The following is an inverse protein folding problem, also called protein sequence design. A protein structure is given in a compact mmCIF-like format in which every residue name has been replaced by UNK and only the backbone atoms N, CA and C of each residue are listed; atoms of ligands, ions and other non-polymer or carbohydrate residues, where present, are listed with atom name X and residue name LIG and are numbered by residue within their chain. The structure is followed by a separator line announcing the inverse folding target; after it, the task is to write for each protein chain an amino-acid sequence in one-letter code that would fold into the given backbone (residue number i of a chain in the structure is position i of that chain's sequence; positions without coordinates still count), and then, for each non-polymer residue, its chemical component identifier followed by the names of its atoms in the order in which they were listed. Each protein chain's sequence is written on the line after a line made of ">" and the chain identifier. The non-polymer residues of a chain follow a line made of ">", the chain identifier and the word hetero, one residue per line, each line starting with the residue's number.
data_IF_810990655723
#
_entry.id   IF_810990655723
#
_cell.length_a   1.000
_cell.length_b   1.000
_cell.length_c   1.000
_cell.angle_alpha   90.00
_cell.angle_beta   90.00
_cell.angle_gamma   90.00
#
_symmetry.space_group_name_H-M   'P 1'
#
loop_
_entity.id
_entity.type
_entity.pdbx_description
1 polymer ?
#
# COMPACT_ATOMS: atom_id res chain seq x y z
N UNK A 1 11.45 22.56 -2.29
CA UNK A 1 10.96 21.27 -1.98
C UNK A 1 10.78 20.99 -0.52
N UNK A 2 9.50 21.02 -0.26
CA UNK A 2 9.05 20.45 0.72
C UNK A 2 9.92 19.36 1.54
N UNK A 3 10.87 19.20 2.25
CA UNK A 3 10.51 18.15 3.01
C UNK A 3 8.95 17.48 3.76
N UNK A 4 8.65 15.78 3.11
CA UNK A 4 7.24 15.51 3.96
C UNK A 4 7.60 16.11 5.20
N UNK A 5 7.07 16.43 5.51
CA UNK A 5 6.45 16.83 7.18
C UNK A 5 5.63 15.82 7.19
N UNK A 6 6.30 14.62 8.20
CA UNK A 6 6.04 13.76 8.79
C UNK A 6 4.51 13.66 9.41
N UNK A 7 3.59 14.76 9.19
CA UNK A 7 2.19 15.11 10.08
C UNK A 7 1.10 15.38 9.52
N UNK A 8 0.95 14.86 8.38
CA UNK A 8 -0.04 15.70 7.43
C UNK A 8 -0.48 14.31 7.10
N UNK A 9 -2.15 14.17 7.35
CA UNK A 9 -2.37 12.97 7.13
C UNK A 9 -3.06 13.37 5.46
N UNK A 10 -3.14 14.00 5.34
CA UNK A 10 -3.77 14.41 3.89
C UNK A 10 -2.34 13.85 2.53
N UNK A 11 -1.17 14.37 3.08
CA UNK A 11 0.10 14.33 2.18
C UNK A 11 0.34 12.53 1.98
N UNK A 12 0.05 11.94 3.87
CA UNK A 12 0.74 10.54 3.82
C UNK A 12 -0.77 9.69 2.88
N UNK A 13 -1.98 10.44 2.70
CA UNK A 13 -2.91 9.68 2.12
C UNK A 13 -2.72 9.78 0.59
N UNK A 14 -2.20 10.91 0.62
CA UNK A 14 -1.86 10.90 -1.39
C UNK A 14 -1.43 9.97 -1.18
N UNK A 15 0.51 10.11 -0.73
CA UNK A 15 1.47 9.44 -0.85
C UNK A 15 1.03 7.62 -0.71
N UNK A 16 0.55 6.85 -0.26
CA UNK A 16 -0.29 5.76 -0.36
C UNK A 16 -1.02 5.47 -1.52
N UNK A 17 -2.38 6.68 -1.80
CA UNK A 17 -2.60 6.31 -2.80
C UNK A 17 -2.15 6.07 -3.88
N UNK A 18 -0.68 6.50 -4.11
CA UNK A 18 0.15 6.76 -5.54
C UNK A 18 0.86 5.20 -5.55
N UNK A 19 1.51 5.11 -3.76
CA UNK A 19 2.69 4.20 -3.64
C UNK A 19 2.23 2.58 -3.99
N UNK A 20 1.04 2.50 -3.17
CA UNK A 20 0.26 0.87 -2.88
C UNK A 20 0.07 0.38 -4.28
N UNK A 21 -0.11 1.21 -5.40
CA UNK A 21 -0.87 0.28 -6.18
C UNK A 21 0.17 0.01 -7.04
N UNK A 22 0.90 1.14 -6.93
CA UNK A 22 2.56 0.90 -7.66
C UNK A 22 3.48 -0.42 -7.43
N UNK A 23 3.03 -0.49 -6.35
CA UNK A 23 3.55 -1.78 -5.62
C UNK A 23 3.16 -2.94 -6.31
N UNK A 24 2.00 -2.77 -5.61
CA UNK A 24 0.67 -4.34 -5.58
C UNK A 24 1.00 -4.77 -7.56
N UNK A 25 0.66 -3.66 -8.68
CA UNK A 25 0.49 -4.25 -9.79
C UNK A 25 1.73 -4.51 -10.79
N UNK A 26 3.21 -4.08 -9.93
CA UNK A 26 4.73 -3.97 -10.28
C UNK A 26 4.88 -3.08 -11.22
N UNK A 27 3.97 -2.23 -11.78
CA UNK A 27 4.38 -0.96 -12.24
C UNK A 27 4.50 0.28 -11.72
N UNK A 28 5.00 0.94 -11.92
CA UNK A 28 5.55 2.42 -11.54
C UNK A 28 4.99 3.27 -12.91
N UNK A 29 5.20 3.35 -13.92
CA UNK A 29 5.23 4.26 -14.50
C UNK A 29 3.77 4.84 -15.74
N UNK A 30 2.72 4.15 -14.30
CA UNK A 30 1.37 4.46 -14.99
C UNK A 30 0.17 4.80 -13.96
N UNK A 31 -0.29 5.43 -14.01
CA UNK A 31 -1.72 5.14 -12.70
C UNK A 31 -2.29 4.21 -12.79
N UNK A 32 -2.28 3.23 -11.91
CA UNK A 32 -3.11 1.83 -12.14
C UNK A 32 -4.69 1.82 -11.88
N UNK A 33 -4.93 2.71 -11.06
CA UNK A 33 -5.93 3.10 -10.73
C UNK A 33 -6.79 4.14 -11.81
N UNK A 34 -8.21 3.77 -11.87
CA UNK A 34 -8.83 4.80 -12.58
C UNK A 34 -9.00 6.02 -11.71
N UNK A 35 -9.22 7.45 -12.28
CA UNK A 35 -9.02 8.78 -11.31
C UNK A 35 -10.04 8.73 -10.16
N UNK A 36 -11.21 7.84 -10.44
CA UNK A 36 -12.63 7.33 -9.23
C UNK A 36 -11.82 6.89 -8.39
N UNK A 37 -11.50 5.48 -8.44
CA UNK A 37 -11.11 4.74 -7.69
C UNK A 37 -9.67 5.18 -7.10
N UNK A 38 -8.29 5.87 -7.39
CA UNK A 38 -7.66 6.87 -6.46
C UNK A 38 -7.97 7.49 -5.76
N UNK A 39 -9.12 8.62 -6.39
CA UNK A 39 -9.54 9.41 -5.69
C UNK A 39 -10.79 8.37 -4.20
N UNK A 40 -11.05 7.84 -4.09
CA UNK A 40 -11.79 7.07 -3.45
C UNK A 40 -10.76 6.34 -2.61
N UNK A 41 -9.49 5.70 -2.73
CA UNK A 41 -9.15 4.84 -1.86
C UNK A 41 -8.43 6.34 -1.36
N UNK A 42 -7.98 7.34 -2.09
CA UNK A 42 -6.87 8.60 -1.26
C UNK A 42 -8.19 8.98 -0.14
N UNK A 43 -8.94 9.15 -0.49
CA UNK A 43 -10.21 9.88 0.95
C UNK A 43 -10.13 8.29 1.91
N UNK A 44 -10.08 6.93 1.66
CA UNK A 44 -10.39 6.12 2.73
C UNK A 44 -9.20 6.11 3.61
N UNK A 45 -8.00 6.26 2.68
CA UNK A 45 -6.68 6.31 3.39
C UNK A 45 -6.53 7.50 4.42
N UNK A 46 -7.09 8.95 4.12
CA UNK A 46 -6.95 9.81 4.93
C UNK A 46 -7.78 10.13 6.24
N UNK A 47 -9.42 9.41 5.80
CA UNK A 47 -10.10 8.98 6.62
C UNK A 47 -9.66 8.16 8.10
N UNK A 48 -8.79 6.66 7.21
CA UNK A 48 -8.26 5.67 8.61
C UNK A 48 -6.99 6.71 9.44
N UNK A 49 -6.61 7.47 8.12
CA UNK A 49 -5.09 8.14 9.06
C UNK A 49 -5.51 9.10 10.35
N UNK A 50 -6.88 9.77 9.77
CA UNK A 50 -7.22 11.21 10.60
C UNK A 50 -8.05 10.37 11.89
N UNK A 51 -8.67 9.01 12.06
CA UNK A 51 -9.73 8.65 12.75
C UNK A 51 -8.56 7.73 14.19
N UNK A 52 -7.36 7.26 13.58
CA UNK A 52 -6.47 6.50 14.22
C UNK A 52 -5.31 7.65 14.62
N UNK A 53 -5.10 8.82 13.92
CA UNK A 53 -4.00 9.21 14.48
C UNK A 53 -2.44 8.32 14.51
N UNK A 54 -2.25 7.60 13.42
CA UNK A 54 -1.25 6.96 13.89
C UNK A 54 -0.14 7.59 12.96
N UNK A 55 1.17 7.56 13.63
CA UNK A 55 2.04 7.99 13.06
C UNK A 55 2.78 7.61 11.72
N UNK A 56 3.66 8.38 11.46
CA UNK A 56 4.03 8.48 9.55
C UNK A 56 5.40 7.16 9.87
N UNK A 57 5.74 6.27 10.49
CA UNK A 57 6.78 5.80 10.91
C UNK A 57 5.82 4.49 10.54
N UNK A 58 4.70 4.30 11.48
CA UNK A 58 3.62 3.16 11.12
C UNK A 58 3.34 3.12 9.47
N UNK A 59 2.98 4.16 9.05
CA UNK A 59 2.80 4.22 7.40
C UNK A 59 3.93 4.08 6.77
N UNK A 60 5.14 4.47 6.57
CA UNK A 60 5.76 3.73 6.26
C UNK A 60 6.20 2.33 6.25
N UNK A 61 6.30 2.08 7.69
CA UNK A 61 6.39 0.36 7.83
C UNK A 61 5.47 -0.47 7.02
N UNK A 62 3.93 0.07 7.02
CA UNK A 62 3.22 -0.47 6.45
C UNK A 62 3.51 -0.63 4.89
N UNK A 63 4.05 0.31 4.24
CA UNK A 63 4.37 0.23 2.81
C UNK A 63 5.27 -1.05 2.49
N UNK A 64 6.57 -0.95 3.34
CA UNK A 64 7.03 -2.16 3.63
C UNK A 64 6.50 -3.71 3.60
N UNK A 65 5.59 -3.82 4.17
CA UNK A 65 5.37 -4.91 4.30
C UNK A 65 4.16 -5.15 3.32
N UNK A 66 3.63 -4.26 2.44
CA UNK A 66 2.86 -4.17 1.30
C UNK A 66 4.09 -4.54 0.01
N UNK A 67 5.22 -4.50 0.21
CA UNK A 67 6.50 -4.93 -0.38
C UNK A 67 6.89 -6.47 -0.63
N UNK A 68 7.19 -6.52 1.11
CA UNK A 68 7.51 -7.83 1.27
C UNK A 68 6.85 -9.00 0.71
N UNK A 69 5.19 -8.65 1.02
CA UNK A 69 4.44 -9.56 0.54
C UNK A 69 4.58 -9.73 -1.02
N UNK A 70 4.36 -8.56 -2.02
CA UNK A 70 4.24 -8.47 -3.26
C UNK A 70 5.54 -9.41 -3.76
N UNK A 71 7.15 -9.43 -3.12
CA UNK A 71 8.30 -10.21 -3.54
C UNK A 71 8.04 -11.32 -3.15
N UNK A 72 7.33 -11.72 -1.92
CA UNK A 72 6.85 -13.29 -1.65
C UNK A 72 5.85 -13.53 -2.63
N UNK A 73 5.17 -13.01 -3.07
CA UNK A 73 4.15 -13.66 -4.17
C UNK A 73 3.64 -12.04 -5.30
N UNK A 74 4.72 -12.51 -6.26
CA UNK A 74 4.69 -11.89 -7.69
C UNK A 74 3.89 -12.28 -8.69
N UNK A 75 3.18 -13.59 -8.30
CA UNK A 75 2.12 -13.99 -9.00
C UNK A 75 0.55 -13.58 -9.01
N UNK A 76 0.30 -13.21 -8.31
CA UNK A 76 -0.82 -12.43 -7.32
C UNK A 76 -1.49 -11.11 -8.24
N UNK A 77 -2.28 -11.32 -9.24
CA UNK A 77 -3.25 -10.39 -9.34
C UNK A 77 -3.59 -9.42 -8.17
N UNK A 78 -3.52 -7.94 -8.55
CA UNK A 78 -4.28 -6.79 -8.19
C UNK A 78 -6.11 -7.00 -8.54
N UNK A 79 -7.06 -7.70 -7.49
CA UNK A 79 -8.36 -7.65 -7.56
C UNK A 79 -8.95 -6.46 -6.90
N UNK A 80 -10.00 -6.14 -7.99
CA UNK A 80 -11.16 -4.50 -7.54
C UNK A 80 -11.07 -4.78 -5.90
N UNK A 81 -10.59 -3.46 -5.00
CA UNK A 81 -10.56 -3.42 -3.63
C UNK A 81 -9.99 -4.01 -2.67
N UNK A 82 -8.22 -4.51 -3.57
CA UNK A 82 -7.45 -5.22 -2.45
C UNK A 82 -6.90 -4.28 -1.71
N UNK A 83 -7.11 -2.58 -3.17
CA UNK A 83 -6.38 -1.83 -2.04
C UNK A 83 -6.30 -1.62 -0.43
N UNK A 84 -7.68 -1.27 -0.30
CA UNK A 84 -7.96 -1.01 1.12
C UNK A 84 -7.92 -2.10 2.18
N UNK A 85 -7.74 -3.10 1.85
CA UNK A 85 -7.58 -4.52 2.48
C UNK A 85 -5.94 -4.77 3.02
N UNK A 86 -4.98 -4.63 1.86
CA UNK A 86 -3.83 -4.33 1.69
C UNK A 86 -3.39 -3.28 2.93
N UNK A 87 -3.82 -1.99 2.28
CA UNK A 87 -3.11 -1.49 3.55
C UNK A 87 -3.92 -1.19 4.82
N UNK A 88 -4.85 -1.45 4.88
CA UNK A 88 -5.94 -2.26 6.64
C UNK A 88 -4.95 -2.61 7.12
N UNK A 89 -4.95 -3.89 6.64
CA UNK A 89 -4.09 -5.14 7.35
C UNK A 89 -2.33 -4.74 7.37
N UNK A 90 -1.83 -4.48 6.79
CA UNK A 90 -0.15 -3.77 6.60
C UNK A 90 -0.20 -2.48 7.62
N UNK A 91 -0.80 -1.46 7.61
CA UNK A 91 -1.07 -0.82 8.54
C UNK A 91 -1.35 -0.99 10.06
N UNK A 92 -2.60 -1.60 9.87
CA UNK A 92 -2.51 -2.55 11.46
C UNK A 92 -1.68 -3.83 12.37
N UNK A 93 -0.46 -3.97 11.27
CA UNK A 93 0.56 -5.12 11.47
C UNK A 93 1.58 -4.00 12.27
N UNK A 94 1.84 -2.92 11.44
CA UNK A 94 2.83 -2.03 11.52
C UNK A 94 2.69 -0.98 12.97
N UNK A 95 1.01 -0.96 13.36
CA UNK A 95 1.06 0.09 14.67
C UNK A 95 1.33 -0.86 15.92
N UNK A 96 0.70 -2.50 15.54
CA UNK A 96 0.88 -3.29 16.37
C UNK A 96 2.24 -3.71 16.96
N UNK A 97 3.60 -3.24 15.73
CA UNK A 97 4.92 -3.63 16.09
C UNK A 97 5.64 -2.13 16.49
N UNK A 98 4.87 -1.45 16.31
CA UNK A 98 5.87 -0.53 16.59
C UNK A 98 5.35 0.68 18.10
N UNK A 99 4.02 0.69 18.39
CA UNK A 99 3.44 1.31 19.58
C UNK A 99 3.14 0.14 20.51
N UNK A 100 3.80 0.48 21.65
CA UNK A 100 2.92 -0.13 22.80
C UNK A 100 1.29 -0.44 23.22
N UNK A 101 0.29 0.63 22.16
CA UNK A 101 -0.73 0.48 23.07
C UNK A 101 -1.14 0.65 21.64
N UNK A 102 -2.01 -0.61 21.33
CA UNK A 102 -2.36 -0.78 19.91
C UNK A 102 -3.79 -1.16 19.33
N UNK A 103 -4.15 -0.23 18.65
CA UNK A 103 -5.95 -0.75 18.52
C UNK A 103 -6.15 -2.11 18.41
N UNK A 104 -7.54 -2.45 18.77
CA UNK A 104 -8.07 -3.94 18.68
C UNK A 104 -8.45 -4.45 17.33
N UNK A 105 -8.59 -5.40 16.62
CA UNK A 105 -9.45 -5.68 15.55
C UNK A 105 -10.73 -5.29 15.81
N UNK A 106 -11.58 -5.37 16.67
CA UNK A 106 -12.84 -4.42 16.78
C UNK A 106 -13.00 -3.04 16.04
N UNK A 107 -11.78 -1.92 16.84
CA UNK A 107 -11.68 -0.84 16.68
C UNK A 107 -11.46 -0.47 14.92
N UNK A 108 -10.25 -1.36 14.58
CA UNK A 108 -9.86 -1.08 13.08
C UNK A 108 -11.14 -1.91 12.05
N UNK A 109 -11.62 -2.86 12.80
CA UNK A 109 -13.24 -2.83 11.98
C UNK A 109 -13.56 -1.78 11.98
N UNK A 110 -14.61 -1.02 12.69
CA UNK A 110 -15.05 -0.02 13.11
C UNK A 110 -14.41 1.47 12.05
N UNK A 111 -13.09 1.33 12.08
CA UNK A 111 -12.79 2.75 11.01
C UNK A 111 -12.40 2.50 9.74
N UNK A 112 -12.36 0.86 9.31
CA UNK A 112 -11.89 0.43 8.51
C UNK A 112 -13.22 -0.05 7.13
N UNK A 113 -14.50 -0.34 8.01
CA UNK A 113 -15.71 -0.43 7.74
C UNK A 113 -15.65 -2.13 7.10
N UNK A 114 -14.18 -3.25 7.41
CA UNK A 114 -13.96 -4.38 7.07
C UNK A 114 -15.09 -5.23 8.25
N UNK A 115 -15.51 -5.82 7.72
CA UNK A 115 -16.16 -7.34 9.39
C UNK A 115 -14.97 -7.68 10.16
N UNK A 116 -14.69 -7.95 11.25
CA UNK A 116 -14.07 -8.20 12.34
C UNK A 116 -13.28 -9.43 12.50
N UNK A 117 -14.44 -10.77 11.65
CA UNK A 117 -13.66 -11.79 11.35
C UNK A 117 -13.31 -11.82 10.09
N UNK A 118 -13.54 -10.54 8.75
CA UNK A 118 -12.64 -10.55 7.67
C UNK A 118 -10.79 -9.97 8.12
N UNK A 119 -11.22 -9.03 9.39
CA UNK A 119 -9.92 -8.65 9.28
C UNK A 119 -8.89 -9.54 10.30
N UNK A 120 -9.39 -10.50 11.32
CA UNK A 120 -8.82 -11.60 12.16
C UNK A 120 -8.36 -12.74 10.60
N UNK A 121 -8.85 -13.25 10.08
CA UNK A 121 -8.39 -14.17 8.68
C UNK A 121 -7.49 -13.35 8.10
N UNK A 122 -7.65 -12.04 7.82
CA UNK A 122 -6.72 -11.27 7.00
C UNK A 122 -5.43 -10.79 7.58
N UNK A 123 -5.33 -10.76 8.99
CA UNK A 123 -4.40 -10.57 9.73
C UNK A 123 -2.87 -11.90 10.24
N UNK A 124 -3.86 -12.81 10.34
CA UNK A 124 -3.21 -14.29 10.39
C UNK A 124 -2.44 -14.05 8.83
N UNK A 125 -3.59 -14.25 7.86
CA UNK A 125 -2.92 -14.79 6.39
C UNK A 125 -1.49 -13.98 5.99
N UNK A 126 -1.49 -12.24 6.46
CA UNK A 126 -0.88 -11.68 6.11
C UNK A 126 0.66 -11.88 7.17
N UNK A 127 0.46 -11.88 8.19
CA UNK A 127 1.47 -12.89 9.28
C UNK A 127 2.51 -13.86 8.46
N UNK A 128 1.70 -14.85 8.27
CA UNK A 128 2.43 -16.34 7.41
C UNK A 128 2.67 -16.00 6.55
N UNK A 129 1.52 -15.04 5.39
CA UNK A 129 2.32 -14.63 3.88
C UNK A 129 3.69 -13.95 4.41
N UNK A 130 4.08 -13.23 5.28
CA UNK A 130 5.54 -13.04 5.97
C UNK A 130 6.03 -13.80 6.50
N UNK A 131 6.24 -14.99 7.12
CA UNK A 131 6.72 -15.83 7.60
C UNK A 131 6.90 -15.49 9.07
N UNK A 132 5.36 -14.67 9.36
CA UNK A 132 5.98 -14.13 10.41
C UNK A 132 7.57 -13.23 11.05
N UNK A 133 8.07 -13.18 9.86
CA UNK A 133 9.26 -12.15 9.77
C UNK A 133 8.88 -10.33 9.52
N UNK A 134 8.25 -10.03 10.76
CA UNK A 134 7.78 -8.85 10.58
C UNK A 134 8.91 -7.75 11.23
N UNK A 135 10.02 -8.38 11.83
CA UNK A 135 11.19 -6.99 12.31
C UNK A 135 11.71 -6.52 11.57
N UNK A 136 12.08 -5.29 11.49
CA UNK A 136 13.13 -4.40 10.29
C UNK A 136 14.31 -3.92 11.22
N UNK A 137 15.42 -4.09 10.94
CA UNK A 137 16.76 -3.27 11.44
C UNK A 137 16.85 -2.16 10.98
N UNK A 138 16.76 -0.96 12.08
CA UNK A 138 16.74 0.06 11.82
C UNK A 138 17.45 0.96 10.20
N UNK A 139 18.44 0.24 10.44
CA UNK A 139 19.69 0.74 8.84
C UNK A 139 17.99 0.65 7.55
N UNK A 140 17.94 -0.83 7.39
CA UNK A 140 16.86 -1.03 6.20
C UNK A 140 15.45 -0.04 6.66
N UNK A 141 15.06 -0.05 7.77
CA UNK A 141 14.18 1.03 8.07
C UNK A 141 14.42 2.71 6.96
N UNK A 142 15.13 2.91 7.55
CA UNK A 142 15.80 4.02 7.00
C UNK A 142 15.77 4.20 5.57
N UNK A 143 16.57 3.17 5.01
CA UNK A 143 16.65 3.45 3.43
C UNK A 143 15.56 2.91 3.05
N UNK A 144 14.92 1.98 3.54
CA UNK A 144 13.40 1.90 2.86
C UNK A 144 12.53 3.64 2.79
N UNK A 145 12.71 4.00 4.16
CA UNK A 145 12.04 5.75 4.21
C UNK A 145 11.99 6.12 2.92
N UNK A 146 13.83 6.31 2.82
CA UNK A 146 13.73 7.61 1.79
C UNK A 146 13.96 6.73 0.47
N UNK A 147 13.88 5.09 -0.02
CA UNK A 147 13.19 4.92 -1.08
C UNK A 147 11.44 5.33 -1.20
N UNK A 148 10.53 5.16 -0.13
CA UNK A 148 9.61 6.12 -0.20
C UNK A 148 9.42 7.50 -1.00
N UNK A 149 10.62 7.97 0.07
CA UNK A 149 10.26 9.44 -0.20
C UNK A 149 10.87 9.83 -1.71
N UNK A 150 11.30 9.04 -1.92
CA UNK A 150 12.20 9.00 -3.57
C UNK A 150 11.15 8.79 -4.95
N UNK A 151 10.12 7.50 -4.25
CA UNK A 151 8.76 7.69 -5.27
C UNK A 151 7.96 8.43 -4.98
N UNK A 152 7.49 9.28 -3.93
CA UNK A 152 6.49 9.76 -3.57
C UNK A 152 7.24 11.48 -4.76
N UNK A 153 8.64 11.90 -4.49
CA UNK A 153 8.86 13.02 -5.53
C UNK A 153 8.66 12.36 -6.65
N UNK A 154 8.93 11.66 -7.47
CA UNK A 154 8.55 11.16 -8.51
C UNK A 154 7.16 11.18 -8.98
N UNK A 155 6.64 10.49 -8.16
CA UNK A 155 4.85 10.58 -8.86
C UNK A 155 4.09 11.54 -8.40
N UNK A 156 5.06 12.47 -7.91
CA UNK A 156 4.34 14.04 -7.79
C UNK A 156 4.36 14.72 -8.86
N UNK A 157 5.84 14.55 -9.49
CA UNK A 157 6.15 15.24 -10.38
C UNK A 157 5.41 14.53 -12.04
N UNK A 158 5.25 13.25 -12.06
CA UNK A 158 4.91 12.79 -13.07
C UNK A 158 3.25 13.14 -13.08
N UNK A 159 2.80 13.67 -12.26
CA UNK A 159 1.24 13.78 -12.08
C UNK A 159 0.83 15.29 -12.11
N UNK A 160 1.90 16.39 -11.71
CA UNK A 160 1.72 17.74 -11.77
C UNK A 160 1.48 17.76 -13.42
N UNK A 161 0.33 19.40 -13.51
CA UNK A 161 0.19 19.49 -14.94
C UNK A 161 1.14 19.79 -15.99
N UNK A 162 1.33 19.06 -17.30
CA UNK A 162 2.91 19.87 -17.98
C UNK A 162 3.04 21.01 -18.16
N UNK A 163 2.21 21.92 -17.21
CA UNK A 163 2.43 23.35 -17.49
C UNK A 163 4.11 24.15 -17.44
N UNK A 164 4.75 23.69 -16.22
CA UNK A 164 5.38 23.55 -15.45
C UNK A 164 7.28 23.04 -15.30
N UNK A 165 7.17 21.60 -16.04
CA UNK A 165 8.63 20.93 -16.19
C UNK A 165 9.32 21.20 -17.58
N UNK A 166 10.23 22.27 -17.37
CA UNK A 166 11.46 22.01 -18.75
C UNK A 166 12.00 20.31 -19.61
N UNK A 167 11.75 19.87 -20.01
CA UNK A 167 11.58 18.29 -20.94
C UNK A 167 13.10 17.67 -20.76
N UNK A 168 14.11 18.61 -20.59
CA UNK A 168 15.36 18.00 -19.87
C UNK A 168 15.48 17.74 -18.52
N UNK A 169 14.82 17.24 -17.93
CA UNK A 169 14.64 16.88 -16.53
C UNK A 169 13.82 15.62 -16.18
N UNK A 170 13.53 14.72 -17.12
CA UNK A 170 12.69 13.97 -17.14
C UNK A 170 13.67 12.29 -17.07
N UNK A 171 14.73 12.19 -17.83
CA UNK A 171 15.37 11.31 -18.18
C UNK A 171 16.45 10.93 -17.11
N UNK A 172 16.87 12.38 -16.11
CA UNK A 172 17.95 12.17 -15.61
C UNK A 172 17.95 12.05 -14.27
N UNK A 173 16.31 11.88 -13.61
CA UNK A 173 15.67 11.30 -12.83
C UNK A 173 15.78 10.14 -11.54
N UNK A 174 15.73 8.86 -13.05
CA UNK A 174 16.18 7.44 -12.45
C UNK A 174 16.69 6.91 -13.29
N UNK A 175 18.01 7.08 -12.20
CA UNK A 175 18.96 5.36 -12.68
C UNK A 175 18.31 4.52 -11.72
N UNK A 176 18.13 3.19 -12.13
CA UNK A 176 17.51 2.09 -11.26
C UNK A 176 18.65 1.98 -10.07
N UNK A 177 18.72 2.48 -8.70
CA UNK A 177 19.51 2.43 -7.97
C UNK A 177 19.56 1.09 -7.55
N UNK A 178 20.59 0.78 -7.32
CA UNK A 178 21.31 -0.64 -6.18
C UNK A 178 19.95 -0.98 -4.93
N UNK A 179 19.46 -0.39 -4.70
CA UNK A 179 18.60 -0.07 -3.23
C UNK A 179 17.52 -0.49 -4.37
N UNK A 180 16.78 0.13 -5.32
CA UNK A 180 15.70 -0.43 -5.91
C UNK A 180 16.41 -1.74 -7.02
N UNK A 181 16.85 -2.23 -6.87
CA UNK A 181 16.81 -3.13 -7.67
C UNK A 181 16.99 -4.67 -6.65
N UNK A 182 17.60 -3.90 -5.35
CA UNK A 182 17.46 -5.31 -4.27
C UNK A 182 15.71 -5.09 -3.75
N UNK A 183 14.95 -4.14 -3.63
CA UNK A 183 13.69 -4.13 -3.59
C UNK A 183 12.97 -5.06 -4.93
N UNK A 184 13.02 -4.46 -5.62
CA UNK A 184 12.51 -4.86 -7.09
C UNK A 184 13.57 -6.02 -7.61
N UNK A 185 13.72 -7.21 -7.81
CA UNK A 185 14.46 -8.29 -8.18
C UNK A 185 13.67 -8.02 -9.85
N UNK A 186 14.69 -8.33 -10.79
CA UNK A 186 13.79 -8.77 -12.02
C UNK A 186 13.31 -9.96 -12.08
N UNK A 187 11.93 -10.20 -12.21
CA UNK A 187 11.19 -11.28 -12.56
C UNK A 187 10.94 -12.41 -13.42
N UNK A 188 11.96 -13.15 -14.16
CA UNK A 188 11.88 -14.51 -15.06
C UNK A 188 10.91 -15.65 -14.28
N UNK A 189 9.72 -15.39 -15.22
CA UNK A 189 8.57 -16.55 -14.85
C UNK A 189 8.74 -18.09 -15.22
N UNK A 190 8.70 -18.44 -14.24
CA UNK A 190 7.87 -20.06 -14.96
C UNK A 190 7.52 -21.02 -13.38
N UNK A 191 6.24 -21.72 -13.60
CA UNK A 191 5.54 -22.74 -12.90
C UNK A 191 5.33 -22.61 -11.17
N UNK A 192 3.69 -22.81 -10.97
CA UNK A 192 2.92 -23.25 -10.47
C UNK A 192 2.61 -22.95 -9.02
N UNK A 193 1.66 -22.87 -9.06
CA UNK A 193 0.96 -22.00 -7.62
C UNK A 193 -0.41 -22.72 -7.38
N UNK A 194 -0.52 -23.79 -6.61
CA UNK A 194 -1.70 -24.02 -6.12
C UNK A 194 -2.42 -23.00 -5.21
N UNK A 195 -3.60 -22.36 -4.74
CA UNK A 195 -3.84 -21.56 -4.13
C UNK A 195 -4.31 -21.45 -2.59
N UNK A 196 -3.30 -20.65 -2.24
CA UNK A 196 -3.46 -20.76 -0.53
C UNK A 196 -3.98 -19.86 0.04
N UNK A 197 -4.80 -18.67 -0.95
CA UNK A 197 -4.89 -17.43 -0.64
C UNK A 197 -7.13 -17.52 -0.64
N UNK A 198 -7.54 -17.91 0.15
CA UNK A 198 -8.70 -17.74 0.20
C UNK A 198 -9.27 -16.32 -0.51
N UNK A 199 -8.76 -14.95 0.17
CA UNK A 199 -9.19 -13.90 -0.46
C UNK A 199 -9.49 -13.70 -1.68
N UNK A 200 -8.59 -14.74 -2.65
CA UNK A 200 -8.97 -14.18 -4.17
C UNK A 200 -10.25 -14.64 -4.32
N UNK A 201 -10.67 -15.81 -4.18
CA UNK A 201 -12.40 -15.93 -4.41
C UNK A 201 -13.42 -14.94 -3.75
N UNK A 202 -13.44 -14.78 -2.41
CA UNK A 202 -13.95 -13.74 -1.42
C UNK A 202 -14.16 -12.37 -1.99
N UNK A 203 -12.90 -11.86 -2.04
CA UNK A 203 -12.78 -10.81 -2.74
C UNK A 203 -13.78 -10.20 -4.46
N UNK A 204 -13.81 -11.71 -4.46
CA UNK A 204 -14.61 -11.53 -6.14
C UNK A 204 -15.88 -11.85 -5.69
N UNK A 205 -16.22 -12.78 -4.80
CA UNK A 205 -17.91 -12.93 -4.34
C UNK A 205 -18.48 -11.43 -3.57
N UNK A 206 -17.61 -11.00 -2.72
CA UNK A 206 -17.98 -9.93 -2.46
C UNK A 206 -18.32 -8.31 -2.82
N UNK A 207 -17.59 -8.44 -3.93
CA UNK A 207 -17.60 -7.10 -4.92
C UNK A 207 -18.99 -7.19 -5.54
N UNK A 208 -19.12 -8.11 -6.22
CA UNK A 208 -20.68 -8.04 -6.64
C UNK A 208 -21.89 -8.18 -6.12
N UNK A 209 -22.00 -8.84 -4.71
CA UNK A 209 -22.90 -8.76 -3.88
C UNK A 209 -23.22 -7.11 -3.21
N UNK A 210 -22.38 -6.30 -3.39
CA UNK A 210 -22.26 -4.72 -2.32
C UNK A 210 -21.98 -3.71 -3.30
N UNK A 211 -21.67 -4.07 -4.55
CA UNK A 211 -21.57 -2.90 -6.30
C UNK A 211 -23.33 -2.27 -6.56
N UNK A 212 -24.03 -3.81 -6.46
CA UNK A 212 -25.52 -3.41 -6.95
C UNK A 212 -26.64 -2.79 -6.30
N UNK A 213 -25.88 -2.85 -4.47
CA UNK A 213 -27.04 -2.10 -3.83
C UNK A 213 -26.80 -0.52 -3.75
N UNK A 214 -26.08 0.29 -3.76
CA UNK A 214 -25.65 1.68 -4.04
C UNK A 214 -25.86 2.37 -5.35
N UNK A 215 -26.44 1.90 -6.67
CA UNK A 215 -26.52 2.45 -7.99
C UNK A 215 -28.10 2.27 -8.36
N UNK A 216 -28.60 1.51 -7.37
CA UNK A 216 -30.65 2.27 -7.41
C UNK A 216 -31.29 2.60 -5.88
N UNK A 217 -30.86 3.97 -6.15
CA UNK A 217 -32.31 5.39 -5.56
C UNK A 217 -31.53 6.21 -5.96
#
# INVERSE_FOLDING_TARGET
>A
MTAIQTSNANQLGEMCAMIIPCIWAGNFKRPLLSPKRHAAFKVFVQKVLKSTQISSSCVILSLYYIQQLRSAYPSIKASIGSEVRLFTTALMLANKYLDDNTFTNKTWSQVSSIPVNELNIMEMEFLSALNYTIHIPHAVYFEWRNTCQGWWNHLSLCLTPLVLVPSQKRSSLWEETSVQKKFFPSVDYYIDVKPILSWSSSVSALSSSRYNSHLDV
#
